data_IF_213815541536
#
_entry.id   IF_213815541536
#
_cell.length_a   1.000
_cell.length_b   1.000
_cell.length_c   1.000
_cell.angle_alpha   90.00
_cell.angle_beta   90.00
_cell.angle_gamma   90.00
#
_symmetry.space_group_name_H-M   'P 1'
#
loop_
_entity.id
_entity.type
_entity.pdbx_description
1 polymer ?
#
# COMPACT_ATOMS: atom_id res chain seq x y z
N UNK A 1 -35.84 -14.07 -0.28
CA UNK A 1 -34.88 -12.53 -0.16
C UNK A 1 -33.56 -13.15 -0.66
N UNK A 2 -33.21 -12.47 -1.73
CA UNK A 2 -31.96 -12.54 -2.50
C UNK A 2 -30.89 -11.96 -1.61
N UNK A 3 -30.16 -12.79 -1.39
CA UNK A 3 -28.71 -12.13 -0.80
C UNK A 3 -27.70 -12.59 -2.45
N UNK A 4 -27.58 -11.34 -2.96
CA UNK A 4 -26.25 -11.31 -4.03
C UNK A 4 -25.27 -11.29 -3.73
N UNK A 5 -24.77 -12.68 -3.64
CA UNK A 5 -22.94 -13.24 -4.10
C UNK A 5 -22.39 -12.77 -5.19
N UNK A 6 -22.19 -11.07 -4.64
CA UNK A 6 -21.08 -10.75 -5.48
C UNK A 6 -19.96 -11.90 -6.18
N UNK A 7 -19.81 -12.52 -7.31
CA UNK A 7 -18.46 -13.27 -7.52
C UNK A 7 -17.39 -12.06 -7.46
N UNK A 8 -16.97 -12.51 -6.00
CA UNK A 8 -15.68 -12.33 -5.75
C UNK A 8 -14.66 -13.33 -6.46
N UNK A 9 -13.79 -13.10 -7.57
CA UNK A 9 -12.78 -13.73 -8.08
C UNK A 9 -12.63 -15.01 -6.91
N UNK A 10 -11.53 -15.84 -6.51
CA UNK A 10 -11.34 -16.44 -5.40
C UNK A 10 -10.03 -15.39 -5.40
N UNK A 11 -9.55 -15.35 -4.20
CA UNK A 11 -8.09 -14.15 -3.83
C UNK A 11 -6.80 -15.39 -4.48
N UNK A 12 -6.04 -14.62 -4.04
CA UNK A 12 -4.47 -15.00 -4.65
C UNK A 12 -4.63 -16.30 -4.21
N UNK A 13 -3.83 -16.78 -4.21
CA UNK A 13 -4.14 -18.25 -2.86
C UNK A 13 -2.58 -17.42 -1.70
N UNK A 14 -1.45 -17.24 -1.62
CA UNK A 14 -0.70 -16.48 -0.70
C UNK A 14 -1.80 -15.40 0.58
N UNK A 15 -2.67 -15.28 -0.64
CA UNK A 15 -3.60 -14.69 0.86
C UNK A 15 -4.96 -15.13 1.39
N UNK A 16 -4.97 -14.70 2.36
CA UNK A 16 -6.86 -14.88 2.82
C UNK A 16 -7.68 -13.96 2.86
N UNK A 17 -8.80 -14.60 2.32
CA UNK A 17 -9.53 -12.92 2.61
C UNK A 17 -10.22 -13.32 3.48
N UNK A 18 -9.98 -11.92 4.36
CA UNK A 18 -11.02 -12.07 5.95
C UNK A 18 -12.63 -11.87 5.84
N UNK A 19 -12.98 -10.43 5.08
CA UNK A 19 -13.96 -10.10 4.78
C UNK A 19 -14.23 -8.58 3.96
N UNK A 20 -15.76 -8.53 3.40
CA UNK A 20 -15.43 -7.05 2.61
C UNK A 20 -17.05 -6.39 3.20
N UNK A 21 -17.04 -5.00 2.93
CA UNK A 21 -17.84 -4.06 3.71
C UNK A 21 -17.39 -3.17 2.46
N UNK A 22 -19.23 -2.94 1.67
CA UNK A 22 -19.14 -1.91 1.08
C UNK A 22 -20.33 -0.52 1.70
N UNK A 23 -19.20 0.35 1.74
CA UNK A 23 -19.09 2.06 2.39
C UNK A 23 -20.12 2.97 0.92
N UNK A 24 -21.57 2.90 1.50
CA UNK A 24 -22.37 3.38 0.24
C UNK A 24 -22.03 4.88 -0.32
N UNK A 25 -21.55 5.92 1.38
CA UNK A 25 -21.46 7.07 0.92
C UNK A 25 -20.12 7.44 0.26
N UNK A 26 -18.99 6.19 -0.12
CA UNK A 26 -18.31 6.58 -0.75
C UNK A 26 -18.19 6.01 -2.20
N UNK A 27 -18.90 4.93 -2.34
CA UNK A 27 -19.53 4.30 -3.37
C UNK A 27 -18.05 3.17 -3.21
N UNK A 28 -17.35 2.68 -3.00
CA UNK A 28 -16.33 1.38 -2.62
C UNK A 28 -16.69 0.59 -1.90
N UNK A 29 -16.20 -0.56 -2.16
CA UNK A 29 -16.65 -1.65 -1.34
C UNK A 29 -14.52 -1.81 -0.83
N UNK A 30 -14.54 -1.78 0.45
CA UNK A 30 -13.35 -2.77 1.10
C UNK A 30 -12.89 -4.03 1.64
N UNK A 31 -12.10 -4.69 1.13
CA UNK A 31 -11.85 -5.64 0.98
C UNK A 31 -10.66 -6.05 2.13
N UNK A 32 -10.77 -6.71 2.94
CA UNK A 32 -9.81 -6.99 3.94
C UNK A 32 -9.11 -8.35 3.49
N UNK A 33 -7.61 -8.52 3.51
CA UNK A 33 -7.13 -10.10 3.51
C UNK A 33 -5.63 -10.08 4.08
N UNK A 34 -5.23 -11.34 4.66
CA UNK A 34 -3.67 -11.58 5.58
C UNK A 34 -2.99 -12.55 4.57
N UNK A 35 -1.82 -12.08 4.68
CA UNK A 35 -0.92 -12.33 3.89
C UNK A 35 -0.56 -13.90 4.31
N UNK A 36 -0.23 -15.19 3.96
CA UNK A 36 -0.77 -16.59 5.25
C UNK A 36 1.15 -16.44 5.91
N UNK A 37 1.86 -16.28 4.97
CA UNK A 37 3.00 -16.33 5.27
C UNK A 37 3.97 -15.21 6.28
N UNK A 38 3.72 -14.29 5.93
CA UNK A 38 3.89 -13.02 6.67
C UNK A 38 2.91 -12.44 7.96
N UNK A 39 1.61 -12.67 7.62
CA UNK A 39 0.60 -12.12 8.19
C UNK A 39 0.04 -10.42 7.74
N UNK A 40 1.07 -10.51 7.09
CA UNK A 40 0.89 -8.89 6.71
C UNK A 40 -0.47 -8.52 6.21
N UNK A 41 -1.21 -7.21 6.40
CA UNK A 41 -2.11 -7.21 6.05
C UNK A 41 -2.43 -6.27 5.00
N UNK A 42 -3.39 -6.39 3.96
CA UNK A 42 -3.96 -6.08 2.92
C UNK A 42 -5.26 -5.85 2.80
N UNK A 43 -5.50 -4.15 2.38
CA UNK A 43 -6.66 -4.08 2.26
C UNK A 43 -6.86 -3.58 0.85
N UNK A 44 -7.93 -3.91 -0.16
CA UNK A 44 -7.66 -3.75 -1.38
C UNK A 44 -9.22 -2.76 -1.33
N UNK A 45 -9.29 -1.72 -1.77
CA UNK A 45 -10.32 -0.48 -1.75
C UNK A 45 -11.10 -0.59 -3.16
N UNK A 46 -12.01 -1.21 -3.90
CA UNK A 46 -12.55 -1.18 -4.93
C UNK A 46 -13.41 -0.04 -5.63
N UNK A 47 -13.34 0.68 -7.01
CA UNK A 47 -14.38 1.83 -6.57
C UNK A 47 -13.67 1.68 -8.55
N UNK A 48 -15.26 2.78 -8.63
CA UNK A 48 -14.85 2.71 -10.45
C UNK A 48 -14.04 4.23 -10.79
N UNK A 49 -13.18 4.26 -10.29
CA UNK A 49 -11.99 4.81 -10.53
C UNK A 49 -10.76 4.64 -11.79
N UNK A 50 -10.56 4.96 -12.83
CA UNK A 50 -9.30 4.60 -13.51
C UNK A 50 -8.17 5.45 -13.06
N UNK A 51 -7.88 5.90 -12.11
CA UNK A 51 -6.95 6.49 -10.92
C UNK A 51 -6.72 5.38 -9.74
N UNK A 52 -5.77 4.86 -10.27
CA UNK A 52 -5.57 3.90 -8.79
C UNK A 52 -4.36 4.38 -8.41
N UNK A 53 -4.36 3.40 -6.70
CA UNK A 53 -3.26 3.97 -5.87
C UNK A 53 -2.99 3.00 -5.11
N UNK A 54 -1.69 2.91 -4.97
CA UNK A 54 -0.85 1.66 -4.19
C UNK A 54 0.14 2.18 -2.69
N UNK A 55 0.00 1.60 -1.86
CA UNK A 55 0.44 2.75 -0.36
C UNK A 55 1.40 0.98 0.36
N UNK A 56 2.21 1.20 0.93
CA UNK A 56 2.66 0.19 1.91
C UNK A 56 2.95 1.20 3.32
N UNK A 57 2.40 0.87 4.77
CA UNK A 57 2.48 1.51 5.25
C UNK A 57 3.54 0.80 6.62
N UNK A 58 4.21 1.30 6.85
CA UNK A 58 5.08 0.74 8.16
C UNK A 58 4.81 1.21 9.53
N UNK A 59 4.86 0.44 10.75
CA UNK A 59 4.85 1.23 12.12
C UNK A 59 6.19 1.79 12.26
N UNK A 60 6.56 2.80 12.21
CA UNK A 60 7.92 3.65 13.13
C UNK A 60 7.91 4.21 13.52
N UNK A 61 8.10 3.63 15.27
CA UNK A 61 8.28 4.42 16.70
C UNK A 61 9.47 4.51 16.96
N UNK A 62 10.16 5.50 16.74
CA UNK A 62 11.56 6.12 17.31
C UNK A 62 11.36 6.26 18.82
N UNK A 63 12.63 5.45 19.22
CA UNK A 63 12.82 5.75 20.92
C UNK A 63 13.50 7.41 20.82
N UNK A 64 14.18 7.85 20.22
CA UNK A 64 15.17 9.53 20.29
C UNK A 64 14.57 10.14 19.41
N UNK A 65 15.42 11.74 19.34
CA UNK A 65 15.32 12.33 18.14
C UNK A 65 16.24 12.99 17.23
N UNK A 66 16.66 11.31 16.72
CA UNK A 66 17.94 11.40 15.79
C UNK A 66 16.85 11.99 13.79
N UNK A 67 15.09 11.55 14.13
CA UNK A 67 15.17 11.40 13.05
C UNK A 67 15.32 10.14 11.65
N UNK A 68 15.91 9.08 12.89
CA UNK A 68 16.29 7.77 12.36
C UNK A 68 15.31 7.11 10.86
N UNK A 69 13.64 7.15 11.06
CA UNK A 69 12.63 6.90 10.63
C UNK A 69 12.49 7.91 9.33
N UNK A 70 12.58 9.04 9.73
CA UNK A 70 12.62 10.07 7.94
C UNK A 70 13.97 9.92 7.57
N UNK A 71 15.16 9.58 7.98
CA UNK A 71 16.06 9.29 7.00
C UNK A 71 15.96 8.26 6.75
N UNK A 72 15.60 7.35 7.30
CA UNK A 72 15.54 5.40 6.58
C UNK A 72 14.68 5.50 5.47
N UNK A 73 13.69 6.51 4.90
CA UNK A 73 12.29 6.99 4.40
C UNK A 73 13.21 7.37 3.28
N UNK A 74 14.08 8.51 3.18
CA UNK A 74 14.87 8.76 2.13
C UNK A 74 15.77 7.93 1.74
N UNK A 75 16.65 7.37 2.09
CA UNK A 75 17.53 6.42 2.05
C UNK A 75 16.96 4.54 1.84
N UNK A 76 15.50 4.76 1.79
CA UNK A 76 15.51 3.43 1.00
C UNK A 76 14.93 3.38 -0.45
N UNK A 77 14.56 5.22 -0.74
CA UNK A 77 14.53 4.77 -2.23
C UNK A 77 15.51 5.33 -3.17
N UNK A 78 16.79 5.33 -2.49
CA UNK A 78 17.99 5.83 -3.39
C UNK A 78 18.74 4.62 -3.77
N UNK A 79 17.86 3.26 -3.87
CA UNK A 79 18.72 2.12 -4.53
C UNK A 79 17.86 0.75 -3.82
N UNK A 80 18.01 -0.37 -4.81
CA UNK A 80 17.85 -1.64 -4.07
C UNK A 80 18.64 -2.60 -4.60
N UNK A 81 18.37 -4.09 -4.06
CA UNK A 81 19.29 -5.32 -4.25
C UNK A 81 18.80 -5.63 -5.51
N UNK A 82 17.02 -5.66 -6.51
CA UNK A 82 16.67 -5.73 -7.95
C UNK A 82 17.43 -4.25 -8.85
N UNK A 83 17.67 -3.34 -7.78
CA UNK A 83 17.62 -1.80 -8.82
C UNK A 83 18.55 -1.07 -8.11
N UNK A 84 19.97 -1.77 -8.43
CA UNK A 84 21.11 -1.20 -7.86
C UNK A 84 21.60 -0.20 -8.78
N UNK A 85 20.69 1.23 -8.92
CA UNK A 85 21.15 2.17 -9.57
C UNK A 85 20.86 3.55 -9.01
N UNK A 86 21.37 4.68 -8.73
CA UNK A 86 21.66 5.34 -7.86
C UNK A 86 19.68 5.91 -8.08
N UNK A 87 19.29 6.80 -7.21
CA UNK A 87 18.14 7.24 -6.81
C UNK A 87 16.91 7.19 -8.24
N UNK A 88 16.67 5.97 -7.94
CA UNK A 88 15.72 5.04 -9.06
C UNK A 88 13.81 5.57 -8.38
N UNK A 89 13.78 5.96 -7.08
CA UNK A 89 12.87 6.69 -7.09
C UNK A 89 12.60 8.00 -7.86
N UNK A 90 13.99 8.72 -8.13
CA UNK A 90 13.34 10.31 -9.01
C UNK A 90 13.61 9.75 -10.45
N UNK A 91 14.12 8.91 -10.55
CA UNK A 91 14.16 8.59 -11.96
C UNK A 91 12.99 8.19 -12.87
N UNK A 92 11.83 7.46 -11.44
CA UNK A 92 10.88 6.80 -12.26
C UNK A 92 9.80 8.27 -12.22
N UNK A 93 10.07 9.31 -11.61
CA UNK A 93 9.10 10.71 -11.79
C UNK A 93 9.02 10.61 -12.70
N UNK A 94 9.82 10.81 -13.90
CA UNK A 94 10.19 10.70 -15.61
C UNK A 94 9.85 9.45 -16.14
N UNK A 95 9.73 8.85 -15.34
CA UNK A 95 9.58 7.44 -16.31
C UNK A 95 8.35 6.94 -16.40
N UNK A 96 7.75 7.76 -16.23
CA UNK A 96 6.09 6.97 -15.61
C UNK A 96 4.49 7.96 -15.59
N UNK A 97 3.69 7.46 -16.14
CA UNK A 97 2.05 8.23 -16.15
C UNK A 97 1.83 8.43 -14.81
N UNK A 98 2.16 8.80 -13.51
CA UNK A 98 1.79 8.26 -12.36
C UNK A 98 1.21 9.61 -12.05
N UNK A 99 0.34 10.19 -11.55
CA UNK A 99 -0.14 10.91 -10.71
C UNK A 99 0.09 11.56 -9.85
N UNK A 100 0.71 10.76 -8.66
CA UNK A 100 1.26 10.87 -7.58
C UNK A 100 2.05 10.13 -6.89
N UNK A 101 3.43 10.44 -7.24
CA UNK A 101 4.83 9.28 -6.42
C UNK A 101 5.12 10.27 -5.14
N UNK A 102 5.40 9.75 -3.56
CA UNK A 102 5.89 10.16 -2.99
C UNK A 102 6.12 9.05 -1.64
N UNK A 103 6.78 9.39 -1.08
CA UNK A 103 6.81 9.07 0.16
C UNK A 103 6.69 9.72 1.64
N UNK A 104 6.47 9.93 2.93
CA UNK A 104 5.72 10.52 4.34
C UNK A 104 6.29 9.50 5.37
N UNK A 105 6.78 10.48 6.58
CA UNK A 105 6.95 10.06 7.86
C UNK A 105 6.52 10.39 8.58
N UNK A 106 5.61 10.01 8.90
CA UNK A 106 4.76 10.43 10.43
C UNK A 106 5.47 10.42 11.93
N UNK A 107 4.80 10.77 13.24
CA UNK A 107 5.26 10.36 14.43
C UNK A 107 5.72 8.79 14.50
N UNK A 108 4.64 7.66 14.07
CA UNK A 108 4.27 6.30 14.63
C UNK A 108 4.51 5.86 13.23
N UNK A 109 4.42 6.33 11.88
CA UNK A 109 3.96 5.39 11.01
C UNK A 109 5.02 6.16 9.71
N UNK A 110 5.61 5.71 8.57
CA UNK A 110 6.07 5.84 7.58
C UNK A 110 5.19 5.14 6.38
N UNK A 111 5.04 5.68 4.97
CA UNK A 111 4.65 5.36 4.34
C UNK A 111 4.49 5.94 2.96
#
# INVERSE_FOLDING_TARGET
>A
MNTSTSEHGSPHPAFQWLRSETIASLNVTVEEYRHKTTGALHYHIAAQNPENVFLVALRTAPMDSTGVAHILEHTALCGSEHYPVRDPFFMMIRRSLNTFMNAFTSSDWTA
#
